data_IF_923068911723
#
_entry.id   IF_923068911723
#
_cell.length_a   1.000
_cell.length_b   1.000
_cell.length_c   1.000
_cell.angle_alpha   90.00
_cell.angle_beta   90.00
_cell.angle_gamma   90.00
#
_symmetry.space_group_name_H-M   'P 1'
#
loop_
_entity.id
_entity.type
_entity.pdbx_description
1 polymer ?
#
# COMPACT_ATOMS: atom_id res chain seq x y z
N UNK A 1 23.29 -15.59 27.37
CA UNK A 1 22.89 -14.48 28.49
C UNK A 1 23.50 -13.22 28.54
N UNK A 2 24.95 -13.17 28.70
CA UNK A 2 25.63 -12.03 28.38
C UNK A 2 25.61 -11.10 27.45
N UNK A 3 25.66 -11.60 26.09
CA UNK A 3 25.45 -10.42 25.12
C UNK A 3 24.26 -10.03 25.47
N UNK A 4 22.85 -10.38 25.79
CA UNK A 4 21.94 -9.76 25.42
C UNK A 4 21.75 -8.58 27.02
N UNK A 5 22.06 -9.01 27.66
CA UNK A 5 22.31 -7.75 29.23
C UNK A 5 23.18 -7.01 28.69
N UNK A 6 24.26 -6.60 27.98
CA UNK A 6 25.20 -6.24 27.41
C UNK A 6 24.23 -5.33 26.49
N UNK A 7 23.69 -5.75 25.24
CA UNK A 7 23.16 -4.89 24.45
C UNK A 7 21.95 -4.23 25.06
N UNK A 8 21.66 -4.88 26.28
CA UNK A 8 20.01 -4.05 26.71
C UNK A 8 20.59 -3.11 27.82
N UNK A 9 22.27 -2.83 27.93
CA UNK A 9 22.60 -1.78 28.71
C UNK A 9 23.17 -0.62 28.02
N UNK A 10 22.75 -0.41 26.48
CA UNK A 10 23.42 0.34 25.63
C UNK A 10 22.09 1.75 25.62
N UNK A 11 22.07 2.97 25.33
CA UNK A 11 21.27 3.70 25.48
C UNK A 11 21.29 4.00 23.88
N UNK A 12 19.74 3.41 23.50
CA UNK A 12 19.96 3.88 21.79
C UNK A 12 19.29 5.05 21.77
N UNK A 13 19.44 5.72 20.72
CA UNK A 13 18.65 6.76 19.74
C UNK A 13 17.60 6.21 19.56
N UNK A 14 17.03 5.52 18.82
CA UNK A 14 15.84 4.66 18.27
C UNK A 14 15.80 3.26 18.58
N UNK A 15 14.36 3.10 19.20
CA UNK A 15 14.15 1.87 18.94
C UNK A 15 12.67 1.58 18.12
N UNK A 16 12.88 0.55 17.02
CA UNK A 16 12.24 0.18 15.95
C UNK A 16 11.56 -1.02 16.58
N UNK A 17 10.27 -0.75 16.31
CA UNK A 17 9.40 -2.04 16.71
C UNK A 17 8.74 -2.43 15.23
N UNK A 18 9.95 -4.13 14.65
CA UNK A 18 8.73 -4.83 13.93
C UNK A 18 9.85 -4.49 12.50
N UNK A 19 10.62 -5.78 12.48
CA UNK A 19 11.63 -5.50 11.03
C UNK A 19 10.63 -6.25 9.95
N UNK A 20 9.89 -5.54 9.50
CA UNK A 20 9.34 -5.56 7.91
C UNK A 20 9.84 -4.36 7.48
N UNK A 21 9.28 -3.57 5.80
CA UNK A 21 9.56 -2.76 4.76
C UNK A 21 9.93 -1.63 5.95
N UNK A 22 8.85 -1.36 6.43
CA UNK A 22 9.16 0.15 7.11
C UNK A 22 10.25 -0.07 8.14
N UNK A 23 9.93 -0.89 8.91
CA UNK A 23 10.91 -0.89 10.07
C UNK A 23 12.54 -1.38 9.82
N UNK A 24 13.24 -2.14 8.75
CA UNK A 24 14.13 -2.43 8.19
C UNK A 24 14.87 -1.45 7.24
N UNK A 25 13.85 -1.22 6.32
CA UNK A 25 14.55 0.19 5.55
C UNK A 25 14.90 1.79 6.57
N UNK A 26 14.07 2.28 7.39
CA UNK A 26 14.22 3.02 8.85
C UNK A 26 15.39 2.88 9.48
N UNK A 27 15.84 1.53 10.11
CA UNK A 27 16.87 1.14 10.48
C UNK A 27 18.02 1.50 10.01
N UNK A 28 17.98 0.42 8.96
CA UNK A 28 18.80 1.02 8.12
C UNK A 28 19.66 2.60 7.56
N UNK A 29 19.06 2.95 7.31
CA UNK A 29 19.37 4.86 7.10
C UNK A 29 19.21 5.13 8.60
N UNK A 30 18.93 5.36 9.17
CA UNK A 30 18.83 5.57 10.69
C UNK A 30 20.67 5.49 10.86
N UNK A 31 20.86 4.25 11.15
CA UNK A 31 22.31 3.60 11.38
C UNK A 31 23.16 4.45 10.19
N UNK A 32 23.16 4.12 8.53
CA UNK A 32 23.91 5.31 8.26
C UNK A 32 24.03 6.43 8.43
N UNK A 33 23.44 7.16 9.23
CA UNK A 33 22.82 8.95 9.14
C UNK A 33 23.64 8.59 11.21
N UNK A 34 24.47 7.89 11.57
CA UNK A 34 24.95 7.24 12.95
C UNK A 34 24.04 7.42 13.97
N UNK A 35 22.85 7.22 13.67
CA UNK A 35 21.96 7.26 14.91
C UNK A 35 22.04 5.59 15.76
N UNK A 36 22.34 5.37 16.81
CA UNK A 36 21.94 4.15 17.55
C UNK A 36 20.82 3.54 17.00
N UNK A 37 20.57 2.54 16.75
CA UNK A 37 19.44 1.83 16.76
C UNK A 37 18.95 0.62 17.15
N UNK A 38 18.42 0.26 17.68
CA UNK A 38 17.74 -1.41 18.07
C UNK A 38 16.37 -1.33 17.45
N UNK A 39 16.55 -2.66 16.35
CA UNK A 39 15.65 -2.89 15.82
C UNK A 39 15.04 -4.59 16.70
N UNK A 40 13.72 -4.45 17.06
CA UNK A 40 13.15 -6.06 17.49
C UNK A 40 12.09 -6.52 16.48
N UNK A 41 12.04 -7.74 16.40
CA UNK A 41 11.16 -8.37 15.31
C UNK A 41 11.01 -9.88 16.08
N UNK A 42 9.61 -9.98 16.12
CA UNK A 42 9.04 -11.08 16.60
C UNK A 42 10.14 -12.62 16.10
N UNK A 43 9.90 -12.57 14.60
CA UNK A 43 10.64 -13.77 13.78
C UNK A 43 11.76 -12.93 12.25
N UNK A 44 13.43 -13.09 12.59
CA UNK A 44 13.82 -13.20 12.06
C UNK A 44 13.94 -13.61 10.62
N UNK A 45 13.15 -14.99 10.74
CA UNK A 45 13.07 -15.44 9.54
C UNK A 45 12.57 -15.10 8.30
N UNK A 46 12.72 -15.84 7.15
CA UNK A 46 12.04 -15.19 6.23
C UNK A 46 10.34 -15.98 5.79
N UNK A 47 9.62 -14.68 5.80
CA UNK A 47 8.50 -14.97 5.39
C UNK A 47 7.29 -15.29 4.71
N UNK A 48 6.35 -16.36 4.42
CA UNK A 48 5.88 -16.28 3.44
C UNK A 48 4.39 -16.12 3.36
N UNK A 49 4.22 -14.93 2.57
CA UNK A 49 3.35 -13.86 2.97
C UNK A 49 3.07 -13.27 1.05
N UNK A 50 1.57 -13.08 0.87
CA UNK A 50 0.81 -13.24 -0.29
C UNK A 50 0.54 -11.76 -0.51
N UNK A 51 0.69 -10.95 -0.01
CA UNK A 51 1.05 -8.95 0.33
C UNK A 51 2.56 -8.32 0.14
N UNK A 52 2.28 -7.37 -0.58
CA UNK A 52 3.69 -6.77 -0.72
C UNK A 52 4.32 -7.27 -1.32
N UNK A 53 3.95 -7.79 -2.50
CA UNK A 53 4.88 -8.49 -3.81
C UNK A 53 5.00 -7.64 -4.73
N UNK A 54 4.42 -6.16 -5.15
CA UNK A 54 4.71 -5.74 -6.03
C UNK A 54 4.62 -4.21 -5.76
N UNK A 55 5.97 -3.53 -5.91
CA UNK A 55 6.40 -2.32 -5.86
C UNK A 55 6.16 -1.13 -6.75
N UNK A 56 5.91 -0.59 -6.63
CA UNK A 56 4.74 0.78 -7.48
C UNK A 56 6.31 1.43 -8.06
N UNK A 57 6.54 2.38 -9.26
CA UNK A 57 7.38 2.63 -9.64
C UNK A 57 8.00 4.14 -8.77
N UNK A 58 7.30 4.73 -7.89
CA UNK A 58 7.43 5.68 -7.08
C UNK A 58 7.87 4.96 -6.23
N UNK A 59 7.61 3.66 -5.62
CA UNK A 59 8.55 2.89 -4.54
C UNK A 59 9.92 2.80 -4.70
N UNK A 60 9.86 2.45 -6.24
CA UNK A 60 11.19 1.87 -6.22
C UNK A 60 12.01 3.37 -6.56
N UNK A 61 11.39 4.26 -6.93
CA UNK A 61 12.75 5.89 -6.74
C UNK A 61 12.62 6.21 -5.43
N UNK A 62 12.02 5.61 -4.05
CA UNK A 62 12.32 5.99 -2.89
C UNK A 62 13.05 5.17 -2.31
N UNK A 63 13.53 4.23 -2.72
CA UNK A 63 13.92 2.79 -2.32
C UNK A 63 15.72 3.20 -2.49
N UNK A 64 15.89 3.84 -3.92
CA UNK A 64 16.54 4.51 -4.81
C UNK A 64 17.18 5.76 -4.17
N UNK A 65 16.70 6.69 -3.49
CA UNK A 65 16.37 7.92 -2.40
C UNK A 65 17.26 7.51 -1.09
N UNK A 66 16.76 6.58 -0.64
CA UNK A 66 16.77 6.00 0.63
C UNK A 66 18.59 4.88 0.26
N UNK A 67 18.81 4.59 -1.12
CA UNK A 67 20.09 4.11 -1.17
C UNK A 67 19.88 2.79 -0.86
N UNK A 68 18.57 1.85 -0.68
CA UNK A 68 18.64 0.51 -0.60
C UNK A 68 18.43 -0.20 -1.83
N UNK A 69 18.23 0.04 -3.15
CA UNK A 69 18.28 -0.77 -4.05
C UNK A 69 18.99 -1.95 -4.48
N UNK A 70 19.81 -2.67 -3.51
CA UNK A 70 20.43 -3.87 -3.27
C UNK A 70 19.17 -4.64 -2.59
N UNK A 71 18.28 -3.83 -2.05
CA UNK A 71 17.13 -5.05 -1.39
C UNK A 71 16.44 -6.06 -2.46
N UNK A 72 16.08 -5.50 -4.12
CA UNK A 72 15.31 -6.05 -5.43
C UNK A 72 16.56 -6.87 -6.20
N UNK A 73 17.81 -6.49 -5.70
CA UNK A 73 18.78 -7.24 -6.48
C UNK A 73 19.15 -8.78 -6.13
N UNK A 74 19.37 -9.70 -6.76
CA UNK A 74 19.86 -11.16 -6.42
C UNK A 74 18.54 -12.11 -6.07
N UNK A 75 16.86 -11.74 -5.87
CA UNK A 75 15.88 -12.26 -5.64
C UNK A 75 15.04 -12.43 -6.25
N UNK A 76 15.42 -12.35 -7.49
CA UNK A 76 14.77 -13.12 -8.48
C UNK A 76 13.43 -12.45 -8.94
N UNK A 77 13.33 -10.67 -8.89
CA UNK A 77 12.73 -9.94 -8.79
C UNK A 77 12.79 -9.50 -10.65
N UNK A 78 11.03 -9.46 -10.65
CA UNK A 78 10.87 -8.86 -12.14
C UNK A 78 10.46 -7.94 -12.26
N UNK A 79 11.08 -7.05 -13.43
CA UNK A 79 10.10 -5.83 -14.02
C UNK A 79 8.92 -5.66 -13.89
N UNK A 80 8.30 -4.65 -14.00
CA UNK A 80 6.69 -4.57 -14.26
C UNK A 80 6.91 -2.86 -14.82
N UNK A 81 6.30 -3.22 -15.92
CA UNK A 81 5.98 -1.72 -16.65
C UNK A 81 5.01 -1.47 -17.08
N UNK A 82 3.62 -2.22 -16.87
CA UNK A 82 2.35 -1.31 -16.68
C UNK A 82 1.34 -2.22 -16.39
N UNK A 83 0.07 -2.40 -16.81
CA UNK A 83 -1.29 -3.10 -16.27
C UNK A 83 -1.91 -3.61 -17.68
N UNK A 84 -2.22 -4.81 -17.84
CA UNK A 84 -3.20 -5.05 -18.16
C UNK A 84 -4.49 -4.97 -17.92
N UNK A 85 -5.59 -4.48 -18.60
CA UNK A 85 -6.55 -4.79 -18.23
C UNK A 85 -7.93 -5.19 -18.75
N UNK A 86 -8.82 -6.13 -18.51
CA UNK A 86 -9.81 -7.01 -19.00
C UNK A 86 -10.94 -6.94 -18.35
N UNK A 87 -11.83 -6.84 -19.69
CA UNK A 87 -13.26 -6.16 -19.36
C UNK A 87 -14.13 -7.13 -19.73
N UNK A 88 -14.80 -7.87 -19.90
CA UNK A 88 -15.57 -9.83 -20.28
C UNK A 88 -16.03 -8.95 -22.00
N UNK A 89 -15.95 -9.74 -22.67
CA UNK A 89 -16.68 -9.46 -23.95
C UNK A 89 -15.84 -8.37 -24.99
N UNK A 90 -14.58 -7.12 -24.02
CA UNK A 90 -13.88 -6.16 -24.39
C UNK A 90 -12.18 -7.10 -24.86
N UNK A 91 -11.27 -6.37 -26.23
CA UNK A 91 -10.44 -6.12 -26.25
C UNK A 91 -9.53 -5.69 -25.12
N UNK A 92 -8.36 -6.37 -24.58
CA UNK A 92 -7.93 -6.67 -23.75
C UNK A 92 -7.07 -5.16 -23.79
N UNK A 93 -6.89 -4.37 -22.83
CA UNK A 93 -6.11 -2.82 -23.16
C UNK A 93 -4.63 -2.96 -22.46
N UNK A 94 -3.27 -3.16 -23.07
CA UNK A 94 -1.98 -2.89 -22.02
C UNK A 94 -1.53 -1.32 -22.10
N UNK A 95 -1.21 -0.67 -20.97
CA UNK A 95 -1.19 0.34 -20.88
C UNK A 95 -0.11 0.49 -19.63
N UNK A 96 1.20 0.52 -19.98
CA UNK A 96 2.80 1.02 -19.54
C UNK A 96 2.62 2.07 -18.46
N UNK A 97 3.61 2.19 -17.62
CA UNK A 97 4.54 3.57 -16.25
C UNK A 97 4.58 4.87 -17.49
N UNK A 98 4.26 5.41 -17.66
CA UNK A 98 5.06 7.02 -17.92
C UNK A 98 5.58 7.56 -17.00
N UNK A 99 6.55 7.95 -17.83
CA UNK A 99 6.99 10.25 -16.74
C UNK A 99 6.05 10.67 -16.53
N UNK A 100 6.21 11.62 -15.73
CA UNK A 100 5.65 12.66 -15.47
C UNK A 100 6.28 13.29 -16.68
N UNK A 101 5.94 14.66 -17.44
CA UNK A 101 6.33 15.23 -19.10
C UNK A 101 6.95 16.33 -18.35
N UNK A 102 7.02 16.64 -17.11
CA UNK A 102 7.68 17.78 -16.01
C UNK A 102 9.47 17.13 -15.33
N UNK A 103 10.12 16.81 -15.98
CA UNK A 103 11.49 17.00 -15.65
C UNK A 103 12.68 16.50 -17.05
N UNK A 104 12.58 17.13 -18.25
CA UNK A 104 13.55 16.40 -19.64
C UNK A 104 15.00 16.43 -19.29
N UNK A 105 15.41 15.97 -18.05
CA UNK A 105 16.99 15.97 -17.81
C UNK A 105 17.24 14.55 -16.87
N UNK A 106 16.75 13.75 -16.87
CA UNK A 106 17.09 12.17 -16.66
C UNK A 106 17.07 11.33 -17.82
N UNK A 107 18.21 11.44 -18.59
CA UNK A 107 18.92 10.54 -19.30
C UNK A 107 18.60 9.03 -18.65
N UNK A 108 17.92 8.55 -19.00
CA UNK A 108 17.84 6.91 -18.44
C UNK A 108 17.22 5.99 -19.67
N UNK A 109 18.07 5.58 -20.04
CA UNK A 109 17.59 4.35 -21.53
C UNK A 109 16.84 3.29 -21.05
N UNK A 110 17.06 3.28 -19.54
CA UNK A 110 16.20 2.23 -18.64
C UNK A 110 14.48 3.03 -18.50
N UNK A 111 13.50 2.56 -19.13
CA UNK A 111 12.22 2.99 -18.39
C UNK A 111 11.61 2.85 -17.22
N UNK A 112 10.66 3.52 -17.15
CA UNK A 112 9.68 3.62 -15.62
C UNK A 112 9.45 1.87 -15.59
N UNK A 113 9.98 1.47 -14.39
CA UNK A 113 9.01 -0.17 -14.14
C UNK A 113 9.04 -0.31 -12.40
N UNK A 114 8.08 -0.62 -11.98
CA UNK A 114 8.00 -1.25 -11.05
C UNK A 114 8.72 -2.81 -10.66
N UNK A 115 8.65 -3.41 -9.11
CA UNK A 115 9.76 -4.44 -9.24
C UNK A 115 8.49 -4.96 -8.11
N UNK A 116 8.32 -6.39 -8.79
CA UNK A 116 7.43 -7.91 -8.30
C UNK A 116 8.86 -8.61 -7.80
N UNK A 117 8.07 -9.63 -6.72
CA UNK A 117 9.06 -10.49 -6.01
C UNK A 117 8.48 -10.97 -4.92
N UNK A 118 8.82 -12.45 -4.66
CA UNK A 118 8.58 -12.94 -3.47
C UNK A 118 8.54 -12.07 -2.18
N UNK A 119 7.72 -11.73 -1.30
CA UNK A 119 7.95 -10.58 -0.30
C UNK A 119 8.66 -10.80 0.67
N UNK A 120 9.07 -12.27 1.33
CA UNK A 120 9.82 -12.82 2.09
C UNK A 120 11.11 -12.19 2.13
N UNK A 121 11.74 -12.63 0.40
CA UNK A 121 13.06 -12.21 0.07
C UNK A 121 13.19 -10.92 0.26
N UNK A 122 12.09 -10.27 -0.47
CA UNK A 122 12.37 -8.48 -0.05
C UNK A 122 12.93 -7.96 1.48
N UNK A 123 12.03 -8.53 2.46
CA UNK A 123 12.30 -8.54 3.73
C UNK A 123 13.20 -8.74 4.01
N UNK A 124 14.01 -9.87 3.79
CA UNK A 124 14.84 -10.95 3.74
C UNK A 124 16.45 -9.50 3.88
N UNK A 125 16.36 -9.45 2.47
CA UNK A 125 17.52 -8.13 1.93
C UNK A 125 17.64 -6.80 2.66
N UNK A 126 16.16 -6.54 3.42
CA UNK A 126 16.33 -5.20 3.86
C UNK A 126 16.84 -5.26 5.38
N UNK A 127 16.57 -6.46 5.71
CA UNK A 127 16.94 -6.90 6.97
C UNK A 127 18.79 -7.76 6.91
N UNK A 128 18.98 -7.65 6.28
CA UNK A 128 20.75 -8.00 5.91
C UNK A 128 21.27 -6.76 5.77
N UNK A 129 20.63 -5.89 4.93
CA UNK A 129 21.31 -4.41 4.40
C UNK A 129 21.82 -3.69 6.16
N UNK A 130 20.23 -3.73 6.79
CA UNK A 130 20.42 -2.85 7.53
C UNK A 130 21.19 -3.66 9.03
N UNK A 131 21.21 -4.91 9.44
CA UNK A 131 21.92 -5.78 10.41
C UNK A 131 23.82 -5.33 9.71
N UNK A 132 23.83 -5.04 8.49
CA UNK A 132 25.65 -4.52 7.89
C UNK A 132 25.69 -3.42 8.44
N UNK A 133 24.57 -2.05 8.92
CA UNK A 133 25.36 -1.16 9.73
C UNK A 133 25.36 -1.37 10.86
N UNK A 134 26.75 -0.49 11.28
CA UNK A 134 27.75 -0.94 12.27
C UNK A 134 26.72 -0.12 13.79
N UNK A 135 25.65 0.53 13.43
CA UNK A 135 25.10 1.63 14.46
C UNK A 135 23.68 0.83 14.90
N UNK A 136 23.23 -0.84 14.15
CA UNK A 136 21.90 -1.05 13.85
C UNK A 136 22.47 -2.74 14.60
N UNK A 137 21.25 -2.55 15.79
CA UNK A 137 21.40 -3.81 16.62
C UNK A 137 20.49 -4.56 16.54
N UNK A 138 20.19 -5.84 15.72
CA UNK A 138 18.61 -6.55 15.49
C UNK A 138 18.42 -7.58 17.04
N UNK A 139 18.00 -8.03 17.62
CA UNK A 139 16.76 -8.74 18.51
C UNK A 139 15.63 -8.94 17.80
N UNK A 140 15.98 -10.56 18.01
CA UNK A 140 14.80 -11.74 18.19
C UNK A 140 13.93 -11.69 19.10
N UNK A 141 12.96 -10.50 19.30
CA UNK A 141 11.82 -10.56 20.42
C UNK A 141 10.28 -10.58 20.07
N UNK A 142 9.22 -10.49 20.96
CA UNK A 142 8.11 -10.41 20.44
C UNK A 142 7.42 -9.01 21.87
N UNK A 143 7.39 -7.75 20.98
CA UNK A 143 6.88 -6.54 21.66
C UNK A 143 5.39 -6.99 22.51
N UNK A 144 5.84 -6.43 23.85
CA UNK A 144 4.57 -6.62 24.69
C UNK A 144 3.76 -5.04 24.77
N UNK A 145 4.41 -4.26 25.03
CA UNK A 145 3.82 -2.66 25.40
C UNK A 145 5.22 -1.47 25.39
N UNK A 146 4.49 -0.30 25.50
CA UNK A 146 5.57 0.70 25.40
C UNK A 146 6.27 1.30 27.08
N UNK A 147 7.24 0.94 27.24
CA UNK A 147 7.89 1.97 28.66
C UNK A 147 7.46 3.47 28.90
N UNK A 148 6.88 4.07 29.90
CA UNK A 148 6.93 5.25 29.59
C UNK A 148 7.88 5.70 31.00
N UNK A 149 8.95 6.62 31.03
CA UNK A 149 9.30 7.16 31.93
C UNK A 149 8.07 7.72 33.31
N UNK A 150 7.97 7.72 34.27
CA UNK A 150 7.60 7.93 35.32
C UNK A 150 7.70 9.24 35.53
N UNK A 151 8.23 10.12 34.94
CA UNK A 151 8.15 11.34 35.65
C UNK A 151 8.27 12.94 34.44
N UNK A 152 8.10 12.18 33.12
CA UNK A 152 7.78 12.94 31.96
C UNK A 152 6.66 12.28 31.15
N UNK A 153 5.67 11.14 31.67
CA UNK A 153 4.71 11.14 30.60
C UNK A 153 5.16 10.34 29.11
N UNK A 154 6.62 10.37 28.80
CA UNK A 154 6.96 10.24 27.74
C UNK A 154 7.31 8.41 27.44
N UNK A 155 6.97 8.28 26.20
CA UNK A 155 8.07 6.66 26.03
C UNK A 155 8.60 6.65 26.14
N UNK A 156 9.90 5.62 26.69
CA UNK A 156 10.89 5.77 26.93
C UNK A 156 11.97 4.25 26.26
N UNK A 157 10.89 3.65 25.79
CA UNK A 157 11.30 2.11 25.35
C UNK A 157 10.09 1.08 24.90
N UNK A 158 10.57 0.08 25.66
CA UNK A 158 9.88 -1.35 25.21
C UNK A 158 10.11 -2.35 25.76
N UNK A 159 8.83 -2.88 26.61
CA UNK A 159 9.18 -4.19 27.12
C UNK A 159 9.17 -5.26 26.19
N UNK A 160 9.94 -6.39 25.98
CA UNK A 160 9.45 -7.57 25.03
C UNK A 160 9.62 -8.40 25.50
N UNK A 161 9.16 -9.95 25.34
CA UNK A 161 9.81 -11.38 25.11
C UNK A 161 10.44 -12.03 24.37
N UNK A 162 11.78 -12.66 24.86
CA UNK A 162 12.59 -13.39 23.72
C UNK A 162 12.17 -14.81 23.88
N UNK A 163 12.67 -15.75 23.07
CA UNK A 163 11.99 -16.87 22.72
C UNK A 163 12.42 -17.88 23.75
N UNK A 164 13.16 -17.37 24.50
CA UNK A 164 13.14 -18.72 25.93
C UNK A 164 12.32 -17.80 27.11
N UNK A 165 11.58 -17.29 26.65
CA UNK A 165 9.99 -16.52 27.30
C UNK A 165 10.30 -15.85 28.68
N UNK A 166 12.07 -15.22 28.85
CA UNK A 166 12.20 -14.09 29.50
C UNK A 166 11.33 -12.81 28.40
N UNK A 167 11.18 -11.81 29.79
CA UNK A 167 10.86 -10.74 29.45
C UNK A 167 11.86 -9.20 30.02
N UNK A 168 11.94 -8.84 29.12
CA UNK A 168 13.59 -7.83 29.11
C UNK A 168 12.70 -5.73 28.67
N UNK A 169 13.44 -5.44 28.82
CA UNK A 169 13.10 -3.06 28.70
C UNK A 169 14.64 -2.93 27.52
N UNK A 170 13.91 -2.75 26.63
CA UNK A 170 15.14 -1.99 26.03
C UNK A 170 14.65 -0.45 26.18
N UNK A 171 15.54 0.67 26.37
CA UNK A 171 15.38 1.77 26.44
C UNK A 171 16.04 2.52 24.74
N UNK A 172 14.96 3.83 24.79
CA UNK A 172 16.14 4.64 23.54
C UNK A 172 15.05 6.03 23.54
N UNK A 173 15.67 7.07 23.00
CA UNK A 173 15.13 8.36 23.21
C UNK A 173 13.94 8.62 22.15
N UNK A 174 13.65 7.92 21.49
CA UNK A 174 12.63 7.57 20.25
C UNK A 174 12.02 6.21 19.94
N UNK A 175 10.97 6.11 20.24
CA UNK A 175 10.72 4.34 19.55
C UNK A 175 9.59 4.48 18.83
N UNK A 176 9.55 4.38 17.46
CA UNK A 176 9.04 3.86 16.62
C UNK A 176 8.28 2.75 15.99
N UNK A 177 7.28 2.35 16.14
CA UNK A 177 6.35 0.91 15.92
C UNK A 177 5.52 0.93 14.52
N UNK A 178 6.86 -0.19 13.78
CA UNK A 178 6.41 -0.41 12.73
C UNK A 178 5.98 -1.94 12.67
N UNK A 179 4.79 -2.45 13.25
CA UNK A 179 4.40 -3.25 13.75
C UNK A 179 3.26 -3.84 12.92
N UNK A 180 2.80 -3.21 12.00
CA UNK A 180 2.08 -3.67 10.98
C UNK A 180 1.03 -3.42 11.02
N UNK A 181 -0.09 -4.25 9.84
CA UNK A 181 -1.51 -3.74 10.33
C UNK A 181 -2.16 -4.35 10.92
N UNK A 182 -1.91 -5.58 12.11
CA UNK A 182 -1.64 -5.87 13.38
C UNK A 182 -1.39 -5.59 14.55
N UNK A 183 -0.70 -3.98 14.04
CA UNK A 183 -0.23 -3.32 15.27
C UNK A 183 -1.10 -3.04 17.20
N UNK A 184 -0.34 -3.96 17.90
CA UNK A 184 -0.64 -3.32 19.12
C UNK A 184 -0.31 -2.46 19.45
N UNK A 185 0.94 -1.98 19.43
CA UNK A 185 0.82 -0.44 19.92
C UNK A 185 0.44 0.61 19.40
N UNK A 186 -0.49 0.36 18.25
CA UNK A 186 -1.38 1.22 17.56
C UNK A 186 -2.48 2.12 18.63
N UNK A 187 -2.49 1.46 19.15
CA UNK A 187 -3.69 2.21 20.97
C UNK A 187 -3.02 2.75 21.70
N UNK A 188 -1.80 2.59 21.97
CA UNK A 188 -0.91 3.15 23.00
C UNK A 188 -0.10 4.56 22.84
N UNK A 189 0.56 4.84 21.38
CA UNK A 189 1.20 6.07 20.79
C UNK A 189 -0.54 7.38 19.91
N UNK A 190 -1.84 6.26 19.45
CA UNK A 190 -2.28 7.20 18.81
C UNK A 190 -4.24 6.97 19.13
N UNK A 191 -4.54 7.87 19.10
CA UNK A 191 -6.31 7.70 19.40
C UNK A 191 -6.65 6.47 18.22
N UNK A 192 -7.64 5.56 19.22
CA UNK A 192 -8.36 4.45 18.48
C UNK A 192 -8.58 4.81 17.46
N UNK A 193 -8.00 4.55 15.76
CA UNK A 193 -8.61 4.75 14.45
C UNK A 193 -9.79 3.22 13.99
N UNK A 194 -10.65 3.45 13.86
CA UNK A 194 -11.83 2.19 13.65
C UNK A 194 -10.56 1.85 11.55
N UNK A 195 -10.73 0.60 12.25
CA UNK A 195 -10.18 0.30 10.60
C UNK A 195 -11.44 -0.83 9.85
N UNK A 196 -11.56 -1.12 8.52
CA UNK A 196 -12.66 -1.55 8.03
C UNK A 196 -11.90 -2.50 7.26
N UNK A 197 -12.67 -3.62 7.22
CA UNK A 197 -12.29 -4.84 6.08
C UNK A 197 -13.34 -4.73 5.42
N UNK A 198 -13.36 -4.41 3.96
CA UNK A 198 -13.87 -4.36 3.27
C UNK A 198 -13.95 -5.64 2.33
N UNK A 199 -13.31 -6.24 2.11
CA UNK A 199 -12.98 -7.77 1.62
C UNK A 199 -11.56 -8.35 1.84
N UNK A 200 -11.40 -9.39 1.52
CA UNK A 200 -9.94 -10.87 1.45
C UNK A 200 -9.67 -10.81 0.52
N UNK A 201 -8.15 -11.03 0.34
CA UNK A 201 -7.63 -11.57 -1.08
C UNK A 201 -7.18 -12.54 -0.77
N UNK A 202 -7.61 -14.05 -1.91
CA UNK A 202 -7.27 -15.34 -1.70
C UNK A 202 -6.42 -15.52 -2.56
N UNK A 203 -5.11 -15.57 -2.15
CA UNK A 203 -3.49 -16.02 -3.15
C UNK A 203 -3.52 -17.33 -3.74
N UNK A 204 -3.05 -16.99 -4.70
CA UNK A 204 -2.64 -18.26 -5.64
C UNK A 204 -1.60 -18.47 -6.02
N UNK A 205 -0.54 -19.64 -6.38
CA UNK A 205 1.14 -19.25 -7.13
C UNK A 205 0.65 -19.90 -8.71
N UNK A 206 1.00 -19.51 -9.84
CA UNK A 206 0.32 -20.04 -10.78
C UNK A 206 2.25 -20.42 -11.32
N UNK A 207 2.46 -21.93 -11.62
CA UNK A 207 3.94 -22.07 -12.41
C UNK A 207 4.36 -22.26 -13.34
N UNK A 208 5.29 -21.97 -14.36
CA UNK A 208 5.38 -21.73 -15.42
C UNK A 208 4.25 -21.24 -16.08
N UNK A 209 3.82 -19.71 -16.14
CA UNK A 209 3.04 -19.14 -17.10
C UNK A 209 3.49 -18.02 -17.97
N UNK A 210 3.01 -17.93 -18.84
CA UNK A 210 3.21 -17.11 -19.67
C UNK A 210 1.69 -16.03 -19.54
N UNK A 211 2.23 -14.62 -18.81
CA UNK A 211 1.03 -14.02 -19.03
C UNK A 211 1.01 -12.91 -20.47
N UNK A 212 -0.78 -12.82 -20.60
CA UNK A 212 -0.89 -12.38 -22.05
C UNK A 212 -0.24 -11.40 -22.04
N UNK A 213 0.41 -10.24 -21.23
CA UNK A 213 0.93 -9.06 -21.52
C UNK A 213 2.59 -9.56 -20.63
N UNK A 214 3.69 -9.58 -21.60
CA UNK A 214 5.13 -9.66 -20.61
C UNK A 214 5.25 -8.88 -19.62
N UNK A 215 5.49 -8.98 -18.71
CA UNK A 215 5.91 -8.25 -17.68
C UNK A 215 5.19 -6.58 -17.44
N UNK A 216 4.02 -7.22 -17.62
CA UNK A 216 2.87 -6.68 -16.92
C UNK A 216 2.32 -7.57 -15.76
N UNK A 217 1.27 -6.28 -14.87
CA UNK A 217 0.30 -6.94 -14.00
C UNK A 217 -0.96 -7.36 -14.57
N UNK A 218 -2.02 -7.90 -14.21
CA UNK A 218 -3.13 -8.23 -15.00
C UNK A 218 -4.04 -7.59 -13.92
N UNK A 219 -5.71 -7.22 -14.38
CA UNK A 219 -6.46 -6.87 -13.77
C UNK A 219 -7.50 -7.28 -14.61
N UNK A 220 -8.14 -8.75 -13.91
CA UNK A 220 -9.49 -8.88 -14.54
C UNK A 220 -10.84 -8.37 -13.74
N UNK A 221 -11.69 -7.61 -14.57
CA UNK A 221 -12.72 -6.83 -14.07
C UNK A 221 -13.34 -7.69 -13.98
N UNK A 222 -13.87 -8.93 -13.02
CA UNK A 222 -14.90 -9.75 -13.01
C UNK A 222 -16.38 -9.68 -12.20
N UNK A 223 -17.67 -10.06 -12.94
CA UNK A 223 -18.77 -9.80 -12.12
C UNK A 223 -19.08 -9.72 -10.95
N UNK A 224 -18.09 -9.92 -9.99
CA UNK A 224 -17.83 -9.09 -8.79
C UNK A 224 -16.96 -8.04 -8.01
N UNK A 225 -16.01 -8.62 -7.86
CA UNK A 225 -14.72 -8.39 -7.26
C UNK A 225 -13.23 -8.71 -8.14
N UNK A 226 -12.40 -7.66 -8.36
CA UNK A 226 -11.48 -8.03 -9.41
C UNK A 226 -10.47 -9.08 -9.09
N UNK A 227 -9.91 -9.65 -9.73
CA UNK A 227 -8.39 -10.76 -10.03
C UNK A 227 -7.30 -10.27 -10.37
N UNK A 228 -6.29 -10.24 -9.41
CA UNK A 228 -5.13 -9.43 -9.87
C UNK A 228 -4.15 -10.46 -10.25
N UNK A 229 -3.30 -10.62 -11.29
CA UNK A 229 -2.18 -11.52 -11.85
C UNK A 229 -0.58 -10.53 -11.91
N UNK A 230 0.22 -11.01 -11.36
CA UNK A 230 1.24 -10.38 -11.75
C UNK A 230 2.83 -11.70 -11.20
N UNK A 231 3.62 -11.35 -12.35
CA UNK A 231 5.25 -12.45 -11.70
C UNK A 231 5.42 -11.64 -11.01
N UNK A 232 6.42 -12.75 -10.18
CA UNK A 232 6.84 -12.36 -8.29
C UNK A 232 8.49 -13.26 -8.57
N UNK A 233 8.10 -14.24 -9.85
CA UNK A 233 10.09 -14.59 -9.91
C UNK A 233 9.45 -15.35 -11.08
N UNK A 234 10.97 -15.37 -12.01
CA UNK A 234 11.08 -16.06 -13.55
C UNK A 234 9.89 -17.16 -13.73
N UNK A 235 9.48 -17.95 -12.66
CA UNK A 235 8.53 -19.13 -12.98
C UNK A 235 7.66 -19.11 -12.29
N UNK A 236 6.97 -18.10 -11.38
CA UNK A 236 5.72 -18.15 -10.61
C UNK A 236 4.83 -16.53 -11.31
N UNK A 237 4.00 -16.75 -10.69
CA UNK A 237 3.20 -16.02 -11.14
C UNK A 237 2.13 -15.49 -9.92
N UNK A 238 2.04 -14.69 -9.27
CA UNK A 238 1.02 -14.23 -7.91
C UNK A 238 -0.60 -14.04 -8.85
N UNK A 239 -1.71 -15.04 -8.09
CA UNK A 239 -3.24 -14.40 -8.52
C UNK A 239 -3.67 -14.20 -7.12
N UNK A 240 -3.99 -13.02 -7.15
CA UNK A 240 -5.27 -12.57 -6.02
C UNK A 240 -6.16 -12.69 -6.39
N UNK A 241 -7.53 -13.24 -5.98
CA UNK A 241 -8.81 -12.89 -5.99
C UNK A 241 -9.53 -12.23 -5.05
N UNK A 242 -10.07 -11.54 -5.02
CA UNK A 242 -10.37 -10.20 -4.25
C UNK A 242 -12.02 -11.15 -3.71
N UNK A 243 -12.58 -11.19 -2.75
CA UNK A 243 -13.40 -11.33 -2.20
C UNK A 243 -14.49 -10.77 -1.46
N UNK A 244 -15.32 -10.20 -1.39
CA UNK A 244 -16.05 -8.93 -0.89
C UNK A 244 -16.95 -9.37 0.57
N UNK A 245 -16.49 -8.58 1.77
CA UNK A 245 -17.16 -8.88 3.05
C UNK A 245 -18.76 -9.09 3.11
N UNK A 246 -19.01 -7.83 1.96
CA UNK A 246 -20.53 -7.48 1.73
C UNK A 246 -21.43 -8.63 1.17
N UNK A 247 -20.64 -9.72 0.59
CA UNK A 247 -21.44 -10.67 -0.19
C UNK A 247 -21.49 -12.63 0.10
N UNK A 248 -20.94 -11.90 1.63
CA UNK A 248 -21.28 -13.96 2.53
C UNK A 248 -20.93 -14.75 1.78
N UNK A 249 -19.55 -14.49 0.58
CA UNK A 249 -19.11 -15.55 -0.35
C UNK A 249 -17.72 -16.54 0.67
N UNK A 250 -18.38 -17.59 0.77
CA UNK A 250 -16.86 -18.17 1.05
C UNK A 250 -15.75 -18.34 0.65
N UNK A 251 -14.54 -18.24 0.97
CA UNK A 251 -13.31 -18.38 -0.24
C UNK A 251 -12.87 -19.53 -0.41
N UNK A 252 -14.08 -20.55 -0.74
CA UNK A 252 -14.02 -21.59 -0.74
C UNK A 252 -13.32 -21.97 -2.36
N UNK A 253 -12.68 -23.51 -2.14
CA UNK A 253 -12.33 -23.37 -3.85
C UNK A 253 -12.89 -23.74 -4.96
N UNK A 254 -14.43 -23.66 -4.20
CA UNK A 254 -15.91 -24.03 -5.07
C UNK A 254 -16.01 -23.38 -5.68
N UNK A 255 -16.13 -21.79 -4.79
CA UNK A 255 -15.86 -20.36 -5.19
C UNK A 255 -15.23 -20.21 -6.48
N UNK A 256 -14.05 -20.22 -6.45
CA UNK A 256 -12.84 -20.02 -7.08
C UNK A 256 -12.73 -20.52 -8.44
N UNK A 257 -13.38 -22.10 -8.84
CA UNK A 257 -13.61 -22.86 -9.55
C UNK A 257 -14.98 -22.15 -10.11
N UNK A 258 -16.30 -21.92 -9.83
CA UNK A 258 -17.09 -22.10 -10.09
C UNK A 258 -17.97 -20.38 -10.78
N UNK A 259 -17.02 -19.53 -10.07
CA UNK A 259 -17.60 -18.70 -10.21
C UNK A 259 -16.01 -17.24 -10.90
N UNK A 260 -15.23 -17.89 -10.55
CA UNK A 260 -14.29 -17.27 -11.08
C UNK A 260 -13.40 -17.72 -12.25
N UNK A 261 -13.02 -18.84 -11.89
CA UNK A 261 -12.40 -19.67 -13.53
C UNK A 261 -13.06 -19.24 -14.66
N UNK A 262 -14.46 -19.46 -14.75
CA UNK A 262 -15.32 -19.26 -16.25
C UNK A 262 -14.86 -17.94 -16.64
N UNK A 263 -14.73 -16.71 -15.88
CA UNK A 263 -14.23 -15.21 -16.62
C UNK A 263 -13.26 -15.02 -16.98
N UNK A 264 -11.75 -15.60 -16.51
CA UNK A 264 -10.86 -14.97 -16.46
C UNK A 264 -10.64 -15.82 -18.48
N UNK A 265 -9.17 -14.92 -18.63
CA UNK A 265 -8.81 -14.84 -19.84
C UNK A 265 -8.67 -16.12 -20.16
N UNK A 266 -8.49 -16.64 -21.85
CA UNK A 266 -8.50 -18.68 -21.91
C UNK A 266 -6.94 -19.16 -21.60
N UNK A 267 -5.82 -18.15 -21.55
CA UNK A 267 -4.83 -18.35 -21.13
C UNK A 267 -4.28 -18.79 -19.71
N UNK A 268 -5.10 -18.17 -19.17
CA UNK A 268 -5.35 -18.10 -17.75
C UNK A 268 -6.24 -19.41 -16.86
N UNK A 269 -7.16 -19.89 -17.82
CA UNK A 269 -8.15 -20.78 -17.03
C UNK A 269 -7.22 -21.73 -16.73
N UNK A 270 -6.45 -22.59 -17.43
CA UNK A 270 -5.55 -24.10 -17.21
C UNK A 270 -4.73 -23.62 -16.23
N UNK A 271 -3.67 -23.09 -16.19
CA UNK A 271 -3.00 -22.08 -14.97
C UNK A 271 -3.63 -22.52 -13.53
N UNK A 272 -4.60 -21.39 -13.44
CA UNK A 272 -5.57 -21.27 -12.58
C UNK A 272 -6.17 -22.46 -12.04
N UNK A 273 -6.65 -23.29 -12.52
CA UNK A 273 -7.12 -24.39 -12.38
C UNK A 273 -6.43 -25.42 -11.86
N UNK A 274 -4.93 -25.53 -12.31
CA UNK A 274 -4.04 -26.48 -11.75
C UNK A 274 -3.56 -26.02 -10.37
N UNK A 275 -3.56 -24.90 -10.43
CA UNK A 275 -3.20 -24.02 -8.87
C UNK A 275 -3.83 -24.18 -8.00
N UNK A 276 -5.30 -24.37 -8.21
CA UNK A 276 -6.28 -24.57 -7.51
C UNK A 276 -6.50 -26.14 -6.95
N UNK A 277 -5.74 -26.73 -7.43
CA UNK A 277 -5.81 -28.16 -6.96
C UNK A 277 -4.63 -28.12 -6.05
N UNK A 278 -3.55 -27.38 -6.02
CA UNK A 278 -2.58 -26.96 -4.50
C UNK A 278 -3.16 -26.59 -2.90
N UNK A 279 -2.78 -27.36 -2.58
CA UNK A 279 -3.44 -26.62 -0.50
C UNK A 279 -2.73 -25.64 0.00
N UNK A 280 -2.01 -24.65 -1.26
CA UNK A 280 -1.54 -23.55 -1.08
C UNK A 280 -2.12 -22.32 -0.65
N UNK A 281 -3.40 -22.30 -0.34
CA UNK A 281 -4.52 -21.25 -0.57
C UNK A 281 -4.72 -20.43 0.87
N UNK A 282 -4.08 -19.18 0.57
CA UNK A 282 -3.49 -18.51 1.79
C UNK A 282 -5.07 -17.09 1.42
N UNK A 283 -5.60 -16.42 2.72
CA UNK A 283 -6.44 -15.62 2.68
C UNK A 283 -5.87 -14.30 4.12
N UNK A 284 -6.37 -13.20 3.30
CA UNK A 284 -5.19 -11.97 3.91
C UNK A 284 -6.88 -11.25 3.68
N UNK A 285 -7.14 -10.26 5.42
CA UNK A 285 -8.23 -9.41 4.86
C UNK A 285 -7.88 -8.21 4.35
N UNK A 286 -8.12 -7.30 3.89
CA UNK A 286 -7.94 -6.16 2.90
C UNK A 286 -8.63 -4.90 3.86
N UNK A 287 -7.48 -4.22 4.72
CA UNK A 287 -7.88 -3.72 6.11
C UNK A 287 -7.44 -2.05 5.08
N UNK A 288 -8.37 -1.10 5.50
CA UNK A 288 -8.81 0.17 5.59
C UNK A 288 -8.48 1.19 6.46
N UNK A 289 -7.79 1.55 6.77
CA UNK A 289 -7.10 2.74 8.17
C UNK A 289 -6.98 3.90 7.53
N UNK A 290 -7.21 5.38 7.27
CA UNK A 290 -6.78 6.57 7.40
C UNK A 290 -5.68 6.44 8.41
N UNK A 291 -4.87 7.32 8.09
CA UNK A 291 -4.01 8.56 9.15
C UNK A 291 -4.39 9.32 10.20
N UNK A 292 -4.12 8.91 11.46
CA UNK A 292 -4.57 9.70 12.74
C UNK A 292 -3.20 10.01 13.64
N UNK A 293 -2.87 11.29 13.20
CA UNK A 293 -1.74 12.00 14.00
C UNK A 293 -2.47 11.68 15.76
N UNK A 294 -1.09 10.74 16.38
CA UNK A 294 -1.15 11.13 17.75
C UNK A 294 0.03 12.26 18.30
N UNK A 295 -0.50 12.41 19.36
CA UNK A 295 0.61 13.07 20.29
C UNK A 295 0.94 12.53 21.84
N UNK A 296 1.70 11.30 21.49
CA UNK A 296 2.11 10.71 22.69
C UNK A 296 3.53 10.98 22.25
N UNK A 297 4.28 11.49 23.12
CA UNK A 297 5.97 12.25 23.12
C UNK A 297 6.74 10.70 23.27
N UNK A 298 7.53 10.84 22.45
CA UNK A 298 8.63 9.31 22.63
C UNK A 298 8.32 8.19 21.70
N UNK A 299 6.96 8.65 21.21
CA UNK A 299 6.43 7.12 20.05
C UNK A 299 5.94 7.71 18.90
N UNK A 300 6.49 6.85 17.86
CA UNK A 300 5.61 6.98 16.60
C UNK A 300 5.30 5.76 15.75
N UNK A 301 4.35 5.94 15.34
CA UNK A 301 3.57 5.38 13.99
C UNK A 301 4.10 5.48 12.79
N UNK A 302 4.47 4.01 11.94
CA UNK A 302 5.13 3.93 10.45
C UNK A 302 4.16 2.87 10.42
N UNK A 303 4.53 3.50 9.03
CA UNK A 303 3.65 1.63 7.58
C UNK A 303 2.71 1.52 8.04
N UNK A 304 1.92 0.33 7.91
CA UNK A 304 0.81 0.00 8.32
C UNK A 304 -0.10 0.08 9.36
N UNK A 305 1.24 0.10 10.89
CA UNK A 305 1.00 0.69 11.97
C UNK A 305 0.22 1.88 12.20
N UNK A 306 0.70 2.40 11.32
CA UNK A 306 -0.26 4.09 10.53
C UNK A 306 -0.94 4.22 10.14
N UNK A 307 -0.82 3.64 9.05
CA UNK A 307 -2.07 3.95 8.31
C UNK A 307 -2.32 2.95 6.91
N UNK A 308 -3.52 2.46 6.98
CA UNK A 308 -3.48 1.31 5.97
C UNK A 308 -4.50 1.46 4.63
N UNK A 309 -4.44 0.97 3.72
CA UNK A 309 -5.05 1.58 2.10
C UNK A 309 -5.71 0.21 1.85
N UNK A 310 -7.07 0.10 0.79
CA UNK A 310 -7.10 -1.09 -0.19
C UNK A 310 -5.79 -1.81 -0.86
N UNK A 311 -5.35 -3.05 -0.52
CA UNK A 311 -3.82 -3.46 -1.58
C UNK A 311 -4.27 -3.50 -2.80
N UNK A 312 -5.49 -3.23 -3.63
CA UNK A 312 -5.56 -2.82 -4.99
C UNK A 312 -4.52 -2.63 -5.52
N UNK A 313 -3.67 -1.64 -5.23
CA UNK A 313 -3.20 -0.69 -6.10
C UNK A 313 -1.79 -0.69 -5.60
N UNK A 314 -1.30 -2.21 -4.57
CA UNK A 314 -0.09 -2.49 -4.25
C UNK A 314 0.64 -0.70 -3.66
N UNK A 315 0.13 0.09 -2.96
CA UNK A 315 0.27 1.16 -2.56
C UNK A 315 0.97 1.31 -1.35
N UNK A 316 0.87 0.60 -0.63
CA UNK A 316 1.36 0.28 0.49
C UNK A 316 2.58 0.76 1.04
N UNK A 317 3.33 -0.02 0.51
CA UNK A 317 5.00 0.25 0.61
C UNK A 317 5.79 1.07 0.06
N UNK A 318 5.29 1.54 -1.46
CA UNK A 318 5.34 2.86 -1.74
C UNK A 318 5.35 4.15 -0.64
N UNK A 319 3.97 4.20 0.19
CA UNK A 319 3.90 5.08 1.15
C UNK A 319 4.84 4.68 2.05
N UNK A 320 4.66 3.67 2.64
CA UNK A 320 6.13 3.27 3.90
C UNK A 320 7.68 3.93 3.29
N UNK A 321 7.73 3.56 2.21
CA UNK A 321 9.16 4.37 1.73
C UNK A 321 9.12 5.84 1.81
N UNK A 322 8.39 6.15 1.10
CA UNK A 322 7.95 7.83 1.17
C UNK A 322 8.22 8.41 2.91
N UNK A 323 7.00 7.80 3.54
CA UNK A 323 7.17 8.70 4.40
C UNK A 323 8.13 8.17 5.41
N UNK A 324 9.08 7.15 5.15
CA UNK A 324 10.66 7.17 5.50
C UNK A 324 11.49 8.01 5.41
N UNK A 325 11.60 8.75 3.91
CA UNK A 325 12.51 9.84 3.23
C UNK A 325 12.06 11.04 4.27
N UNK A 326 10.93 11.41 4.64
CA UNK A 326 10.59 12.33 5.33
C UNK A 326 10.89 12.46 6.56
N UNK A 327 10.44 10.89 7.41
CA UNK A 327 10.73 10.65 8.97
C UNK A 327 12.33 11.16 8.71
N UNK A 328 13.27 10.50 8.18
CA UNK A 328 14.30 10.37 7.75
C UNK A 328 15.15 11.82 7.90
N UNK A 329 14.67 12.58 6.98
CA UNK A 329 15.16 13.95 6.95
C UNK A 329 14.75 15.18 7.76
N UNK A 330 13.53 14.86 8.49
CA UNK A 330 12.78 15.28 9.93
C UNK A 330 13.90 15.05 11.11
N UNK A 331 14.28 13.56 11.19
CA UNK A 331 15.44 13.39 12.30
C UNK A 331 16.27 14.27 12.31
N UNK A 332 17.55 13.94 10.81
CA UNK A 332 18.61 14.74 10.52
C UNK A 332 18.45 16.02 11.36
N UNK A 333 17.25 16.53 10.84
CA UNK A 333 17.38 17.98 11.62
C UNK A 333 17.32 17.87 13.18
N UNK A 334 17.32 17.27 14.04
CA UNK A 334 16.61 16.79 15.00
C UNK A 334 18.26 16.67 16.02
N UNK A 335 18.96 17.14 16.49
CA UNK A 335 20.32 16.54 17.00
C UNK A 335 19.86 15.75 18.49
N UNK A 336 18.97 16.23 19.24
CA UNK A 336 18.68 15.61 20.62
C UNK A 336 17.27 14.79 20.82
N UNK A 337 17.26 13.14 20.40
CA UNK A 337 15.73 12.60 20.19
C UNK A 337 14.71 12.66 21.15
N UNK A 338 15.09 13.14 22.31
CA UNK A 338 14.50 13.46 23.39
C UNK A 338 14.02 14.68 23.59
N UNK A 339 14.33 16.07 22.86
CA UNK A 339 13.64 16.57 22.22
C UNK A 339 12.29 16.87 21.92
N UNK A 340 11.30 16.27 23.03
CA UNK A 340 9.83 16.20 22.29
C UNK A 340 9.44 17.26 22.18
N UNK A 341 9.61 18.80 22.05
CA UNK A 341 9.16 20.05 21.28
C UNK A 341 9.41 20.13 19.91
N UNK A 342 10.44 19.31 19.60
CA UNK A 342 11.48 19.28 18.53
C UNK A 342 10.78 18.53 17.56
N UNK A 343 10.59 17.34 18.32
CA UNK A 343 10.07 16.12 17.59
C UNK A 343 8.47 16.11 17.48
N UNK A 344 8.01 16.80 18.26
CA UNK A 344 6.32 17.46 17.50
C UNK A 344 6.37 18.27 16.39
N UNK A 345 6.70 19.26 16.35
CA UNK A 345 7.46 20.28 15.70
C UNK A 345 7.42 19.29 14.30
N UNK A 346 8.55 18.37 14.06
CA UNK A 346 8.87 17.88 13.35
C UNK A 346 7.80 17.38 12.72
N UNK A 347 7.03 16.38 13.85
CA UNK A 347 6.20 15.04 12.96
C UNK A 347 4.78 16.36 12.59
N UNK A 348 4.53 17.27 12.79
CA UNK A 348 3.30 18.69 12.62
C UNK A 348 4.02 18.47 10.80
N UNK A 349 5.31 18.85 10.53
CA UNK A 349 5.54 18.90 9.11
C UNK A 349 5.51 17.56 8.38
N UNK A 350 5.73 16.54 8.86
CA UNK A 350 5.70 15.53 8.47
C UNK A 350 4.68 15.10 7.59
N UNK A 351 2.99 15.27 8.91
CA UNK A 351 1.96 14.83 8.77
C UNK A 351 1.69 15.92 7.15
N UNK A 352 2.29 17.00 7.23
CA UNK A 352 1.53 17.62 5.94
C UNK A 352 2.00 17.29 4.94
N UNK A 353 3.84 17.44 5.01
CA UNK A 353 4.12 16.51 3.62
C UNK A 353 4.13 15.30 2.97
N UNK A 354 3.25 14.76 3.75
CA UNK A 354 2.73 13.01 3.47
C UNK A 354 1.51 13.54 2.67
N UNK A 355 0.50 14.41 2.74
CA UNK A 355 -0.56 14.11 2.61
C UNK A 355 -1.02 14.21 0.82
N UNK A 356 -0.25 14.24 0.18
CA UNK A 356 -0.29 15.27 -1.38
C UNK A 356 0.11 13.33 -1.52
N UNK A 357 0.95 12.50 -1.45
CA UNK A 357 0.64 11.36 -1.74
C UNK A 357 0.35 10.42 -0.98
N UNK A 358 -0.40 10.27 0.13
CA UNK A 358 -0.57 9.49 1.11
C UNK A 358 -2.06 9.39 0.41
N UNK A 359 -3.34 10.56 0.60
CA UNK A 359 -4.05 10.91 0.14
C UNK A 359 -4.51 9.99 -1.34
N UNK A 360 -3.59 10.92 -2.29
CA UNK A 360 -3.54 10.40 -3.87
C UNK A 360 -3.76 8.74 -3.74
N UNK A 361 -2.88 8.44 -3.15
CA UNK A 361 -2.41 6.94 -3.14
C UNK A 361 -4.05 6.15 -2.54
N UNK A 362 -4.31 6.84 -1.10
CA UNK A 362 -5.30 6.09 -0.50
C UNK A 362 -7.21 6.30 -1.62
N UNK A 363 -6.93 7.60 -1.82
CA UNK A 363 -8.05 8.32 -2.42
C UNK A 363 -8.27 7.05 -4.13
N UNK A 364 -7.31 6.96 -4.68
CA UNK A 364 -6.92 6.13 -6.06
C UNK A 364 -7.89 4.50 -5.46
N UNK A 365 -6.87 3.89 -4.50
CA UNK A 365 -7.17 3.06 -3.77
C UNK A 365 -8.58 2.33 -4.13
N UNK A 366 -9.33 2.94 -2.98
CA UNK A 366 -10.46 3.02 -2.36
C UNK A 366 -11.54 3.71 -3.38
N UNK A 367 -11.27 4.29 -4.10
CA UNK A 367 -12.12 4.97 -4.96
C UNK A 367 -11.97 3.98 -6.36
N UNK A 368 -11.36 3.31 -6.92
CA UNK A 368 -10.99 2.09 -7.67
C UNK A 368 -11.55 1.26 -7.41
N UNK A 369 -11.42 0.72 -6.47
CA UNK A 369 -11.69 -0.83 -5.92
C UNK A 369 -13.54 -0.51 -6.11
N UNK A 370 -14.38 0.65 -5.55
CA UNK A 370 -15.66 1.00 -5.48
C UNK A 370 -16.12 0.71 -6.96
N UNK A 371 -15.25 1.11 -7.74
CA UNK A 371 -15.64 1.20 -9.71
C UNK A 371 -15.66 0.03 -10.09
N UNK A 372 -14.76 -0.71 -9.59
CA UNK A 372 -13.78 -2.08 -9.87
C UNK A 372 -14.62 -3.29 -9.31
N UNK A 373 -15.31 -3.41 -8.23
CA UNK A 373 -16.13 -4.32 -7.84
C UNK A 373 -17.45 -4.10 -8.37
N UNK A 374 -17.86 -4.67 -9.29
CA UNK A 374 -18.99 -5.13 -9.76
C UNK A 374 -19.82 -5.26 -8.51
N UNK A 375 -21.29 -4.32 -9.00
CA UNK A 375 -22.52 -4.33 -8.01
C UNK A 375 -23.95 -4.51 -9.14
N UNK A 376 -24.75 -4.80 -8.55
CA UNK A 376 -26.16 -4.70 -9.05
C UNK A 376 -26.47 -3.29 -9.15
N UNK A 377 -25.97 -2.09 -9.00
CA UNK A 377 -25.84 -1.06 -9.31
C UNK A 377 -25.43 -0.67 -11.15
N UNK A 378 -26.65 -0.29 -11.59
CA UNK A 378 -26.63 -0.44 -13.26
C UNK A 378 -25.66 1.17 -13.31
N UNK A 379 -25.51 1.75 -12.40
CA UNK A 379 -24.50 3.62 -12.10
C UNK A 379 -23.20 2.99 -12.17
N UNK A 380 -22.76 2.38 -11.73
CA UNK A 380 -21.37 1.77 -10.57
C UNK A 380 -20.95 0.95 -12.16
N UNK A 381 -21.55 0.22 -12.79
CA UNK A 381 -21.23 -1.15 -14.09
C UNK A 381 -21.41 -0.14 -14.98
N UNK A 382 -21.67 1.17 -15.08
CA UNK A 382 -21.64 1.97 -16.48
C UNK A 382 -20.11 2.89 -16.17
N UNK A 383 -20.00 3.25 -14.97
CA UNK A 383 -19.00 4.00 -14.64
C UNK A 383 -17.83 2.95 -14.45
N UNK A 384 -17.53 1.62 -14.37
CA UNK A 384 -16.75 0.66 -14.88
C UNK A 384 -16.35 0.75 -16.02
N UNK A 385 -17.59 0.49 -17.11
CA UNK A 385 -17.08 0.93 -17.98
C UNK A 385 -16.75 1.93 -19.30
N UNK A 386 -17.27 2.90 -18.51
CA UNK A 386 -16.48 4.21 -18.98
C UNK A 386 -14.89 4.47 -18.09
N UNK A 387 -14.71 4.18 -17.34
CA UNK A 387 -13.31 4.15 -16.91
C UNK A 387 -12.31 3.19 -17.87
N UNK A 388 -12.41 1.80 -18.36
CA UNK A 388 -12.10 1.26 -19.28
C UNK A 388 -11.84 1.69 -20.41
N UNK A 389 -13.08 2.51 -20.92
CA UNK A 389 -13.19 3.16 -22.42
C UNK A 389 -11.88 4.38 -22.17
N UNK A 390 -12.04 5.00 -21.42
CA UNK A 390 -11.33 6.69 -20.66
C UNK A 390 -9.85 6.24 -20.93
N UNK A 391 -9.48 5.03 -20.21
CA UNK A 391 -8.20 4.39 -20.50
C UNK A 391 -7.44 3.93 -21.42
N UNK A 392 -8.66 3.45 -22.23
CA UNK A 392 -8.21 3.37 -23.36
C UNK A 392 -8.10 4.33 -24.78
N UNK A 393 -8.36 5.40 -24.56
CA UNK A 393 -8.12 6.39 -24.93
C UNK A 393 -6.63 6.76 -24.81
N UNK A 394 -5.64 6.43 -24.45
CA UNK A 394 -4.67 7.00 -24.41
C UNK A 394 -4.04 8.37 -23.59
N UNK A 395 -3.02 8.87 -24.45
CA UNK A 395 -2.59 9.67 -23.79
C UNK A 395 -2.61 10.18 -22.43
N UNK A 396 -3.51 12.05 -21.87
CA UNK A 396 -3.30 11.95 -20.47
C UNK A 396 -4.74 11.30 -20.06
N UNK A 397 -5.24 10.47 -20.88
CA UNK A 397 -6.07 9.31 -19.88
C UNK A 397 -5.80 8.49 -19.60
N UNK A 398 -4.82 7.76 -20.01
CA UNK A 398 -4.19 6.84 -19.37
C UNK A 398 -3.09 7.29 -18.72
N UNK A 399 -1.84 8.42 -19.15
CA UNK A 399 -0.75 8.30 -18.66
C UNK A 399 -1.23 9.15 -16.99
N UNK A 400 -1.48 10.37 -16.68
CA UNK A 400 -2.03 10.69 -15.84
C UNK A 400 -2.44 9.74 -14.74
N UNK A 401 -3.46 9.46 -14.73
CA UNK A 401 -4.02 8.02 -14.36
C UNK A 401 -2.66 6.89 -13.54
N UNK A 402 -1.69 6.49 -14.70
CA UNK A 402 -1.02 5.53 -14.66
C UNK A 402 0.22 5.98 -13.78
N UNK A 403 0.33 7.24 -13.27
CA UNK A 403 1.63 8.28 -12.73
C UNK A 403 0.76 8.29 -11.25
N UNK A 404 -0.31 8.58 -11.32
CA UNK A 404 -0.67 8.50 -10.16
C UNK A 404 -0.73 7.12 -9.13
N UNK A 405 -1.20 6.07 -10.38
CA UNK A 405 -1.01 4.26 -9.76
C UNK A 405 0.38 4.16 -9.25
N UNK A 406 1.28 4.45 -10.42
CA UNK A 406 2.68 4.12 -9.74
C UNK A 406 3.30 5.04 -8.74
N UNK A 407 2.48 6.05 -8.18
CA UNK A 407 2.90 6.49 -7.23
C UNK A 407 3.86 7.86 -7.72
N UNK A 408 4.30 7.83 -8.78
CA UNK A 408 4.90 9.08 -9.57
C UNK A 408 4.39 10.35 -9.57
N UNK A 409 3.22 10.34 -9.33
CA UNK A 409 2.26 12.03 -9.29
C UNK A 409 1.46 11.87 -7.93
N UNK A 410 1.66 13.09 -7.29
CA UNK A 410 1.36 12.64 -5.95
C UNK A 410 0.03 14.24 -5.73
N UNK A 411 -1.03 13.92 -6.76
CA UNK A 411 -1.83 15.10 -6.81
C UNK A 411 -2.99 14.98 -6.74
N UNK A 412 -3.48 15.04 -5.32
CA UNK A 412 -5.39 14.81 -5.29
C UNK A 412 -6.35 15.38 -6.11
N UNK A 413 -6.03 16.50 -6.85
CA UNK A 413 -6.83 17.56 -7.38
C UNK A 413 -6.54 16.49 -9.04
N UNK A 414 -5.60 16.64 -9.32
CA UNK A 414 -5.56 15.99 -10.44
C UNK A 414 -6.33 14.50 -10.34
N UNK A 415 -6.18 13.59 -9.42
CA UNK A 415 -6.77 12.20 -9.25
C UNK A 415 -8.59 12.58 -9.10
N UNK A 416 -9.13 13.78 -8.76
CA UNK A 416 -10.42 14.40 -8.44
C UNK A 416 -11.00 14.42 -10.00
N UNK A 417 -9.90 15.29 -11.07
CA UNK A 417 -10.06 15.64 -12.17
C UNK A 417 -10.58 14.46 -13.59
N UNK A 418 -9.31 13.51 -13.18
CA UNK A 418 -9.43 12.36 -14.04
C UNK A 418 -11.18 11.54 -13.26
N UNK A 419 -11.34 11.77 -12.16
CA UNK A 419 -12.47 10.89 -11.73
C UNK A 419 -13.47 11.22 -12.09
N UNK A 420 -14.02 12.51 -11.64
CA UNK A 420 -14.85 12.95 -12.93
C UNK A 420 -15.04 13.36 -14.00
N UNK A 421 -13.68 13.33 -14.57
CA UNK A 421 -13.58 13.41 -16.26
C UNK A 421 -14.09 11.87 -16.80
N UNK A 422 -14.22 10.36 -16.18
CA UNK A 422 -14.56 9.30 -15.96
C UNK A 422 -15.74 9.72 -16.05
N UNK A 423 -16.39 10.34 -14.77
CA UNK A 423 -17.91 10.20 -14.81
C UNK A 423 -18.76 11.02 -15.81
N UNK A 424 -18.46 12.04 -16.16
CA UNK A 424 -18.61 12.72 -17.43
C UNK A 424 -18.81 12.30 -18.74
N UNK A 425 -17.55 11.39 -18.97
CA UNK A 425 -17.80 10.20 -20.02
C UNK A 425 -18.46 9.30 -19.89
N UNK A 426 -19.10 8.79 -18.90
CA UNK A 426 -19.92 7.67 -18.80
C UNK A 426 -21.18 8.59 -19.00
N UNK A 427 -21.46 9.79 -18.19
CA UNK A 427 -22.85 10.55 -18.66
C UNK A 427 -22.83 10.82 -19.99
N UNK A 428 -21.57 11.04 -21.02
CA UNK A 428 -22.17 10.71 -22.02
C UNK A 428 -22.23 9.87 -22.90
N UNK A 429 -22.01 8.53 -22.46
CA UNK A 429 -21.89 7.80 -23.32
C UNK A 429 -23.53 7.26 -22.83
N UNK A 430 -23.80 7.25 -21.75
CA UNK A 430 -25.62 7.09 -21.59
C UNK A 430 -26.07 7.68 -21.95
N UNK A 431 -26.57 9.22 -22.77
CA UNK A 431 -27.03 9.97 -23.38
C UNK A 431 -26.85 9.79 -24.41
N UNK A 432 -25.81 9.07 -25.13
CA UNK A 432 -25.75 8.64 -26.64
C UNK A 432 -26.93 7.79 -27.43
N UNK A 433 -27.35 7.60 -28.67
CA UNK A 433 -27.27 8.90 -29.37
C UNK A 433 -28.01 9.81 -29.55
N UNK A 434 -29.30 9.87 -28.59
CA UNK A 434 -30.44 10.82 -28.20
C UNK A 434 -30.54 11.01 -26.74
N UNK A 435 -30.43 12.03 -25.86
CA UNK A 435 -31.15 12.51 -24.31
C UNK A 435 -32.54 12.17 -24.44
N UNK A 436 -33.23 10.61 -23.94
CA UNK A 436 -33.94 10.48 -23.16
C UNK A 436 -34.50 10.71 -22.25
N UNK A 437 -35.53 11.70 -21.52
CA UNK A 437 -35.57 11.69 -19.78
C UNK A 437 -35.09 10.44 -18.99
N UNK A 438 -35.44 9.42 -19.35
CA UNK A 438 -35.00 8.19 -18.94
C UNK A 438 -33.41 8.21 -18.87
N UNK A 439 -32.61 8.51 -19.98
CA UNK A 439 -31.22 8.63 -20.29
C UNK A 439 -30.46 9.56 -19.20
N UNK A 440 -31.22 10.68 -19.20
CA UNK A 440 -31.15 11.91 -18.43
C UNK A 440 -30.90 11.88 -16.73
N UNK A 441 -32.03 10.60 -16.26
CA UNK A 441 -31.83 10.42 -14.73
C UNK A 441 -31.13 9.12 -15.10
N UNK A 442 -30.72 8.38 -15.79
CA UNK A 442 -29.54 7.03 -15.89
C UNK A 442 -28.34 8.48 -15.56
N UNK A 443 -28.18 9.43 -16.24
CA UNK A 443 -26.59 9.95 -15.95
C UNK A 443 -26.57 10.57 -15.31
N UNK A 444 -27.55 11.17 -14.47
CA UNK A 444 -27.68 12.14 -13.38
C UNK A 444 -27.43 10.87 -12.74
N UNK A 445 -27.80 9.85 -11.75
CA UNK A 445 -27.79 8.66 -11.09
C UNK A 445 -26.18 8.23 -11.32
N UNK A 446 -25.27 8.23 -12.52
CA UNK A 446 -24.17 7.76 -12.15
C UNK A 446 -23.49 8.99 -11.75
N UNK A 447 -23.64 10.29 -11.92
CA UNK A 447 -22.90 11.22 -11.60
C UNK A 447 -22.69 11.40 -10.20
N UNK A 448 -23.87 11.22 -9.55
CA UNK A 448 -24.22 11.02 -8.25
C UNK A 448 -23.43 9.67 -7.06
N UNK A 449 -23.68 8.34 -8.11
CA UNK A 449 -22.70 7.62 -7.60
C UNK A 449 -21.45 7.90 -7.57
N UNK A 450 -21.02 8.59 -8.98
CA UNK A 450 -19.75 8.94 -8.54
C UNK A 450 -19.24 9.49 -7.16
N UNK A 451 -19.77 10.68 -7.16
CA UNK A 451 -19.66 11.33 -5.66
C UNK A 451 -19.53 10.95 -4.51
N UNK A 452 -21.11 9.91 -4.68
CA UNK A 452 -21.38 9.31 -3.50
C UNK A 452 -19.94 8.58 -3.08
N UNK A 453 -18.87 8.00 -3.67
CA UNK A 453 -18.02 7.33 -3.71
C UNK A 453 -16.92 7.91 -3.12
N UNK A 454 -16.57 9.29 -4.03
CA UNK A 454 -15.04 9.78 -3.95
C UNK A 454 -15.72 10.83 -2.69
N UNK A 455 -16.46 11.21 -2.48
CA UNK A 455 -16.73 12.64 -1.18
C UNK A 455 -16.41 12.12 0.15
N UNK A 456 -16.45 10.95 0.55
CA UNK A 456 -16.34 10.58 1.74
C UNK A 456 -14.82 10.36 1.78
N UNK A 457 -14.31 10.00 1.07
CA UNK A 457 -12.85 9.29 0.85
C UNK A 457 -11.94 10.60 0.93
N UNK A 458 -12.37 11.74 0.30
CA UNK A 458 -11.62 13.25 0.20
C UNK A 458 -11.92 13.71 1.90
N UNK A 459 -12.98 13.88 2.13
CA UNK A 459 -13.08 14.03 3.58
C UNK A 459 -12.23 13.15 5.02
N UNK A 460 -12.40 12.30 4.75
CA UNK A 460 -10.97 10.97 5.53
C UNK A 460 -9.96 11.84 5.19
N UNK A 461 -9.49 12.16 3.96
CA UNK A 461 -8.10 12.79 3.78
C UNK A 461 -7.88 14.47 4.35
N UNK A 462 -8.80 14.86 3.76
CA UNK A 462 -9.11 16.31 4.46
C UNK A 462 -7.73 17.27 3.60
N UNK A 463 -7.71 16.83 2.03
CA UNK A 463 -6.68 16.86 1.29
C UNK A 463 -7.34 18.41 0.24
N UNK A 464 -8.81 18.57 0.09
CA UNK A 464 -9.16 19.34 -1.02
C UNK A 464 -9.92 20.32 -0.26
N UNK A 465 -10.10 21.68 -1.15
CA UNK A 465 -11.38 22.84 -0.44
C UNK A 465 -12.40 21.94 -0.74
N UNK A 466 -12.96 20.48 -1.67
CA UNK A 466 -14.30 20.06 -1.37
C UNK A 466 -14.16 19.31 -0.01
N UNK A 467 -13.16 18.96 0.84
CA UNK A 467 -13.61 18.79 1.87
C UNK A 467 -13.68 19.57 2.86
N UNK A 468 -13.63 20.95 2.92
CA UNK A 468 -14.64 21.71 3.69
C UNK A 468 -15.88 21.81 3.97
N UNK A 469 -16.82 21.01 3.13
CA UNK A 469 -18.36 21.23 3.09
C UNK A 469 -18.23 19.55 3.65
N UNK A 470 -19.64 19.92 4.44
CA UNK A 470 -19.92 18.79 4.98
C UNK A 470 -20.88 17.99 4.20
N UNK A 471 -20.59 16.53 4.28
CA UNK A 471 -20.89 15.50 3.08
C UNK A 471 -22.56 15.76 3.71
N UNK A 472 -23.29 15.98 4.54
CA UNK A 472 -24.78 16.15 5.02
C UNK A 472 -25.31 17.71 4.70
N UNK A 473 -24.34 18.19 3.67
CA UNK A 473 -24.97 19.72 3.57
C UNK A 473 -24.90 19.41 1.49
N UNK A 474 -24.72 18.27 0.90
CA UNK A 474 -24.22 17.99 0.13
C UNK A 474 -24.50 16.31 -0.78
N UNK A 475 -24.77 15.67 0.50
CA UNK A 475 -25.07 14.38 -0.08
C UNK A 475 -26.57 14.95 -1.07
N UNK A 476 -26.79 14.37 -2.40
CA UNK A 476 -28.09 14.88 -3.03
C UNK A 476 -28.12 13.13 -3.58
#
# INVERSE_FOLDING_TARGET
>A
MGNLEELLGIEYDVVVVGAGVAGSALAAVLGRDGRKVLVIERDLSEQHRIVGELLQPGGVQQLEKLGLMDAVEGIDAQHVYGYGLFLQTRNPLCIDYSKEVQDSTVDSSAGISGRSFHNGRFVQRLRTIADAEENVTMIQGNVLGLVKDSKAERVSGVRFRVENGSEHEARGKLTIACDGCASRLRKEVAPASAYDVSSHFVGLILETVDLPFPNHGHVILCDRAPVLFYPISSTEVRCLVDVPASAGISSSREYLEQQILPQLPKELKEPFAKALTSDRLKSMPNRVMPAMPGNQPGAILLGDSFNMRHPLTGGGMTVALSDIVLVREMLKSVERLDDTVKISAGLEKFYESRKARSSTINILANALYAVFCATDDASLQEMREACYDYLGMGGRCSNDPMCMLGGLSASPILLLVHFFAVAVYGCGRVLLPFPTPGKLWNSWSLFRAAFNIVKPLIDAERVTPLSWIPFSRIAI
#
